data_IF_516114424605
#
_entry.id   IF_516114424605
#
_cell.length_a   1.000
_cell.length_b   1.000
_cell.length_c   1.000
_cell.angle_alpha   90.00
_cell.angle_beta   90.00
_cell.angle_gamma   90.00
#
_symmetry.space_group_name_H-M   'P 1'
#
loop_
_entity.id
_entity.type
_entity.pdbx_description
1 polymer ?
#
# COMPACT_ATOMS: atom_id res chain seq x y z
N UNK A 1 17.79 -24.59 4.83
CA UNK A 1 16.45 -25.62 5.36
C UNK A 1 14.99 -25.28 5.69
N UNK A 2 13.93 -25.71 5.22
CA UNK A 2 12.80 -24.98 5.21
C UNK A 2 12.39 -24.70 6.15
N UNK A 3 12.02 -23.78 7.36
CA UNK A 3 11.14 -23.46 8.69
C UNK A 3 9.46 -23.45 8.69
N UNK A 4 9.20 -24.59 8.36
CA UNK A 4 7.90 -25.37 8.95
C UNK A 4 7.54 -24.62 9.85
N UNK A 5 6.83 -23.37 10.01
CA UNK A 5 5.96 -22.92 11.30
C UNK A 5 4.61 -23.29 11.69
N UNK A 6 4.46 -24.09 13.00
CA UNK A 6 2.99 -24.28 13.21
C UNK A 6 1.96 -22.90 12.90
N UNK A 7 1.03 -23.53 11.76
CA UNK A 7 0.28 -22.03 11.52
C UNK A 7 -0.19 -21.37 12.99
N UNK A 8 -0.66 -21.85 13.85
CA UNK A 8 -1.45 -21.42 14.78
C UNK A 8 0.19 -19.98 15.68
N UNK A 9 0.96 -20.40 15.66
CA UNK A 9 2.23 -19.26 16.53
C UNK A 9 2.12 -18.55 15.22
N UNK A 10 3.07 -19.15 13.82
CA UNK A 10 2.92 -17.70 13.00
C UNK A 10 1.55 -16.69 13.28
N UNK A 11 0.54 -17.25 13.06
CA UNK A 11 -0.21 -16.30 13.07
C UNK A 11 -0.49 -15.50 14.56
N UNK A 12 -0.14 -15.79 15.62
CA UNK A 12 -0.04 -14.93 16.64
C UNK A 12 0.86 -14.20 16.47
N UNK A 13 2.41 -14.29 15.94
CA UNK A 13 3.57 -13.52 15.76
C UNK A 13 3.28 -12.36 14.75
N UNK A 14 2.33 -12.81 13.85
CA UNK A 14 2.03 -11.73 12.82
C UNK A 14 0.81 -11.43 13.13
N UNK A 15 -0.22 -11.11 14.02
CA UNK A 15 -1.14 -10.77 14.89
C UNK A 15 -0.25 -9.80 15.82
N UNK A 16 0.39 -10.32 16.74
CA UNK A 16 1.45 -9.27 17.29
C UNK A 16 2.74 -7.91 16.77
N UNK A 17 2.83 -8.54 15.72
CA UNK A 17 3.30 -7.52 14.57
C UNK A 17 2.18 -6.08 14.39
N UNK A 18 1.75 -6.98 13.61
CA UNK A 18 0.32 -6.09 13.74
C UNK A 18 -0.27 -4.63 14.47
N UNK A 19 -0.32 -5.75 15.84
CA UNK A 19 -1.06 -4.18 16.78
C UNK A 19 0.47 -3.65 17.21
N UNK A 20 1.43 -4.15 17.47
CA UNK A 20 2.48 -3.00 17.36
C UNK A 20 2.48 -2.03 16.12
N UNK A 21 2.26 -2.50 14.71
CA UNK A 21 2.43 -1.76 13.78
C UNK A 21 1.03 -0.30 13.65
N UNK A 22 0.20 -1.29 14.88
CA UNK A 22 -1.19 0.17 15.10
C UNK A 22 -0.73 1.24 15.65
N UNK A 23 -0.57 0.83 16.78
CA UNK A 23 -0.10 1.74 17.89
C UNK A 23 1.07 2.58 17.37
N UNK A 24 1.78 2.51 17.00
CA UNK A 24 2.75 2.89 16.60
C UNK A 24 2.06 4.40 14.95
N UNK A 25 1.57 3.66 14.26
CA UNK A 25 0.64 4.42 13.24
C UNK A 25 -0.19 5.60 14.21
N UNK A 26 -1.22 5.27 15.02
CA UNK A 26 -1.59 6.57 16.37
C UNK A 26 -1.06 7.37 16.79
N UNK A 27 0.22 6.59 17.31
CA UNK A 27 1.62 7.51 18.40
C UNK A 27 1.51 8.47 16.92
N UNK A 28 2.27 8.08 16.31
CA UNK A 28 2.84 9.27 14.55
C UNK A 28 2.17 10.53 14.52
N UNK A 29 0.72 9.98 14.64
CA UNK A 29 -0.76 10.79 13.70
C UNK A 29 -1.11 11.27 15.42
N UNK A 30 -0.47 11.27 16.33
CA UNK A 30 -1.24 11.72 17.45
C UNK A 30 -0.44 13.61 17.10
N UNK A 31 -0.89 14.34 17.15
CA UNK A 31 -1.01 15.83 17.16
C UNK A 31 -1.54 16.88 18.13
N UNK A 32 -1.28 18.05 18.43
CA UNK A 32 -2.02 19.12 19.03
C UNK A 32 -3.41 19.56 18.46
N UNK A 33 -3.55 19.36 17.76
CA UNK A 33 -4.61 19.54 16.90
C UNK A 33 -6.27 18.94 16.72
N UNK A 34 -7.31 18.93 17.74
CA UNK A 34 -7.90 18.38 17.64
C UNK A 34 -8.45 17.73 16.18
N UNK A 35 -8.52 19.51 15.45
CA UNK A 35 -9.66 18.96 13.84
C UNK A 35 -8.03 17.64 12.94
N UNK A 36 -7.08 17.67 13.22
CA UNK A 36 -5.80 17.18 12.50
C UNK A 36 -6.30 15.21 12.87
N UNK A 37 -6.40 15.09 14.16
CA UNK A 37 -6.63 14.52 14.78
C UNK A 37 -7.91 13.66 14.23
N UNK A 38 -9.01 14.46 14.48
CA UNK A 38 -10.14 14.02 13.71
C UNK A 38 -10.39 13.37 12.53
N UNK A 39 -9.18 13.91 11.30
CA UNK A 39 -8.95 13.56 9.90
C UNK A 39 -8.01 12.43 10.20
N UNK A 40 -7.61 12.19 11.07
CA UNK A 40 -6.60 11.45 10.96
C UNK A 40 -7.67 9.81 11.31
N UNK A 41 -8.13 10.19 12.34
CA UNK A 41 -9.51 8.83 12.92
C UNK A 41 -10.31 8.45 11.84
N UNK A 42 -10.49 9.62 10.62
CA UNK A 42 -11.27 9.45 10.02
C UNK A 42 -10.83 8.50 8.92
N UNK A 43 -9.61 8.88 8.48
CA UNK A 43 -8.73 7.47 7.37
C UNK A 43 -8.35 6.37 8.30
N UNK A 44 -8.74 6.22 9.28
CA UNK A 44 -8.08 5.00 9.67
C UNK A 44 -9.30 3.25 9.28
N UNK A 45 -10.09 4.10 8.83
CA UNK A 45 -11.25 3.40 8.51
C UNK A 45 -10.72 2.78 7.24
N UNK A 46 -9.75 3.37 6.43
CA UNK A 46 -8.88 2.91 4.99
C UNK A 46 -7.78 2.16 5.69
N UNK A 47 -7.20 1.69 6.51
CA UNK A 47 -6.32 0.70 7.09
C UNK A 47 -7.10 -0.77 6.46
N UNK A 48 -7.25 -1.84 5.75
CA UNK A 48 -7.90 -2.39 5.52
C UNK A 48 -6.96 -3.81 6.21
N UNK A 49 -7.01 -5.15 5.00
CA UNK A 49 -6.30 -6.02 5.37
C UNK A 49 -5.23 -5.67 6.28
N UNK A 50 -4.39 -4.54 6.40
CA UNK A 50 -3.11 -4.57 6.53
C UNK A 50 -2.21 -5.50 5.50
N UNK A 51 -1.95 -5.45 4.18
CA UNK A 51 -1.61 -6.51 3.78
C UNK A 51 0.22 -6.08 3.33
N UNK A 52 0.44 -4.88 3.30
CA UNK A 52 1.80 -4.30 3.17
C UNK A 52 2.83 -4.38 4.56
N UNK A 53 1.93 -3.87 5.89
CA UNK A 53 2.55 -4.86 7.06
C UNK A 53 2.55 -5.74 7.41
N UNK A 54 2.12 -6.38 6.85
CA UNK A 54 1.63 -8.21 6.54
C UNK A 54 2.57 -8.79 5.98
N UNK A 55 3.07 -8.23 5.02
CA UNK A 55 4.44 -8.81 3.82
C UNK A 55 5.62 -8.45 4.33
N UNK A 56 6.27 -6.93 5.17
CA UNK A 56 7.20 -6.43 5.91
C UNK A 56 7.44 -7.53 7.11
N UNK A 57 6.44 -7.86 7.72
CA UNK A 57 6.53 -8.78 9.09
C UNK A 57 6.39 -10.50 8.30
N UNK A 58 6.04 -11.09 7.77
CA UNK A 58 5.87 -12.21 7.31
C UNK A 58 7.59 -12.24 6.50
N UNK A 59 7.63 -11.51 5.78
CA UNK A 59 9.14 -11.37 4.84
C UNK A 59 10.40 -11.08 6.43
N UNK A 60 10.11 -10.62 7.13
CA UNK A 60 10.89 -10.76 8.28
C UNK A 60 11.15 -11.71 9.05
N UNK A 61 10.05 -12.43 9.63
CA UNK A 61 9.95 -13.40 10.40
C UNK A 61 10.56 -14.91 9.47
N UNK A 62 10.63 -14.82 7.84
CA UNK A 62 11.20 -15.92 6.99
C UNK A 62 12.43 -16.11 7.44
N UNK A 63 13.48 -15.04 7.68
CA UNK A 63 14.88 -14.98 7.53
C UNK A 63 15.43 -14.53 8.85
N UNK A 64 14.23 -14.56 10.21
CA UNK A 64 14.74 -14.26 11.39
C UNK A 64 14.84 -15.95 11.47
N UNK A 65 16.68 -15.96 12.68
CA UNK A 65 16.77 -17.13 13.25
C UNK A 65 15.64 -17.81 14.40
N UNK A 66 15.60 -19.07 14.10
CA UNK A 66 14.57 -19.52 15.02
C UNK A 66 14.81 -19.07 16.72
N UNK A 67 13.93 -18.61 17.41
CA UNK A 67 13.66 -18.22 18.42
C UNK A 67 13.93 -16.56 18.88
N UNK A 68 14.49 -16.53 17.11
CA UNK A 68 14.83 -14.90 17.35
C UNK A 68 13.07 -14.24 17.08
N UNK A 69 13.81 -12.74 17.00
CA UNK A 69 12.19 -11.71 17.13
C UNK A 69 12.41 -10.70 15.91
N UNK A 70 11.24 -10.36 15.56
CA UNK A 70 11.47 -9.15 14.78
C UNK A 70 12.39 -8.03 15.55
N UNK A 71 12.85 -7.11 14.94
CA UNK A 71 13.37 -5.59 15.42
C UNK A 71 12.41 -4.72 15.34
N UNK A 72 12.17 -3.38 16.35
CA UNK A 72 11.96 -2.63 16.10
C UNK A 72 11.58 -1.60 14.44
N UNK A 73 12.38 -1.53 13.74
CA UNK A 73 12.49 -1.17 12.77
C UNK A 73 11.62 -2.05 11.56
N UNK A 74 11.68 -3.32 11.84
CA UNK A 74 10.19 -4.07 10.85
C UNK A 74 8.89 -3.14 11.56
N UNK A 75 8.95 -2.91 12.60
CA UNK A 75 7.64 -2.45 13.24
C UNK A 75 7.55 -0.45 12.43
N UNK A 76 8.49 -0.27 12.75
CA UNK A 76 8.98 0.97 11.94
C UNK A 76 8.56 1.10 10.21
N UNK A 77 9.29 0.38 9.69
CA UNK A 77 8.81 0.23 8.15
C UNK A 77 7.56 -0.15 6.96
N UNK A 78 6.85 -1.13 8.12
CA UNK A 78 5.66 -1.82 8.51
C UNK A 78 4.47 -0.65 8.34
N UNK A 79 4.51 0.21 9.46
CA UNK A 79 3.72 1.67 9.54
C UNK A 79 4.19 2.44 8.85
N UNK A 80 5.02 2.68 8.48
CA UNK A 80 5.36 3.87 7.13
C UNK A 80 5.06 3.38 6.10
N UNK A 81 5.27 1.63 5.01
CA UNK A 81 4.30 1.83 4.20
C UNK A 81 2.67 1.62 4.16
N UNK A 82 2.59 1.21 5.29
CA UNK A 82 0.89 1.78 5.38
C UNK A 82 0.63 2.64 5.27
N UNK A 83 0.91 4.31 6.21
CA UNK A 83 1.13 5.71 6.02
C UNK A 83 1.15 5.63 4.50
N UNK A 84 2.06 5.51 3.36
CA UNK A 84 2.35 5.79 2.64
C UNK A 84 1.36 5.28 1.68
N UNK A 85 0.49 4.19 1.79
CA UNK A 85 -0.40 3.36 1.49
C UNK A 85 -2.06 4.41 1.47
N UNK A 86 -2.12 4.66 2.42
CA UNK A 86 -2.92 5.65 3.29
C UNK A 86 -3.13 7.01 2.43
N UNK A 87 -2.43 7.26 2.21
CA UNK A 87 -2.05 8.64 1.47
C UNK A 87 -2.50 8.31 0.39
N UNK A 88 -1.79 7.26 -0.29
CA UNK A 88 -2.23 7.20 -2.24
C UNK A 88 -3.65 6.74 -2.18
N UNK A 89 -4.31 6.50 -1.46
CA UNK A 89 -6.17 6.48 -1.15
C UNK A 89 -6.51 7.43 -1.06
N UNK A 90 -6.23 8.35 -0.01
CA UNK A 90 -6.63 9.49 0.29
C UNK A 90 -6.75 10.37 -1.62
N UNK A 91 -5.55 10.70 -1.84
CA UNK A 91 -5.29 11.24 -2.97
C UNK A 91 -6.06 10.65 -4.19
N UNK A 92 -6.25 9.49 -4.37
CA UNK A 92 -6.75 8.60 -5.15
C UNK A 92 -8.40 9.25 -5.74
N UNK A 93 -8.80 9.63 -4.15
CA UNK A 93 -10.32 9.47 -3.77
C UNK A 93 -10.46 11.05 -4.55
N UNK A 94 -9.63 11.95 -4.39
CA UNK A 94 -9.61 13.32 -5.26
C UNK A 94 -9.76 12.89 -6.41
N UNK A 95 -8.76 12.48 -6.68
CA UNK A 95 -8.33 12.54 -8.33
C UNK A 95 -9.52 11.32 -9.22
N UNK A 96 -10.12 10.29 -8.51
CA UNK A 96 -10.93 9.78 -8.92
C UNK A 96 -12.84 10.71 -8.41
N UNK A 97 -12.97 11.56 -7.87
CA UNK A 97 -14.40 11.86 -7.30
C UNK A 97 -15.14 11.18 -6.65
N UNK A 98 -14.20 10.50 -5.70
CA UNK A 98 -14.88 9.20 -5.16
C UNK A 98 -15.70 9.47 -3.73
N UNK A 99 -16.96 9.43 -3.61
CA UNK A 99 -17.98 9.79 -2.66
C UNK A 99 -17.74 8.65 -1.29
N UNK A 100 -17.70 7.26 -1.98
CA UNK A 100 -17.38 6.06 -0.61
C UNK A 100 -16.17 5.21 -0.87
N UNK A 101 -15.49 5.03 0.09
CA UNK A 101 -14.30 4.07 0.21
C UNK A 101 -14.69 3.37 1.79
N UNK A 102 -14.75 1.88 1.54
CA UNK A 102 -14.70 0.81 2.34
C UNK A 102 -15.82 1.63 3.30
N UNK A 103 -17.16 1.47 2.78
CA UNK A 103 -18.66 1.88 3.05
C UNK A 103 -18.71 3.12 3.76
N UNK A 104 -17.70 3.78 3.98
CA UNK A 104 -18.03 5.29 4.77
C UNK A 104 -17.35 6.35 3.70
N UNK A 105 -17.46 7.54 3.79
CA UNK A 105 -17.80 8.63 2.99
C UNK A 105 -16.32 9.78 3.02
N UNK A 106 -15.30 9.60 1.79
CA UNK A 106 -14.64 9.90 1.57
C UNK A 106 -13.61 11.47 1.93
N UNK A 107 -12.82 11.77 1.96
CA UNK A 107 -12.39 12.89 3.03
C UNK A 107 -12.47 14.14 2.11
N UNK A 108 -12.34 14.09 1.07
CA UNK A 108 -12.89 14.75 -0.27
C UNK A 108 -14.45 15.14 -0.42
N UNK A 109 -15.21 14.03 -0.38
CA UNK A 109 -16.24 14.10 -0.02
C UNK A 109 -17.06 14.75 0.94
N UNK A 110 -16.21 15.05 2.01
CA UNK A 110 -17.28 15.15 3.57
C UNK A 110 -16.18 16.96 3.72
N UNK A 111 -14.81 16.94 3.54
CA UNK A 111 -14.38 18.75 3.69
C UNK A 111 -13.67 18.95 2.18
N UNK A 112 -14.06 18.84 1.38
CA UNK A 112 -13.71 19.01 0.26
C UNK A 112 -11.86 18.29 -0.21
N UNK A 113 -11.63 18.90 -1.65
CA UNK A 113 -10.78 18.45 -2.38
C UNK A 113 -9.27 19.19 -1.57
N UNK A 114 -9.20 20.15 -1.16
CA UNK A 114 -8.09 20.97 -0.41
C UNK A 114 -7.55 20.36 0.41
N UNK A 115 -8.81 20.07 1.50
CA UNK A 115 -8.43 19.06 3.07
C UNK A 115 -7.62 17.74 2.83
N UNK A 116 -8.59 16.91 1.68
CA UNK A 116 -7.98 15.61 1.32
C UNK A 116 -6.44 15.85 0.71
N UNK A 117 -6.12 16.76 -0.12
CA UNK A 117 -4.96 16.93 -0.60
C UNK A 117 -4.27 17.31 0.63
N UNK A 118 -4.06 17.95 1.61
CA UNK A 118 -3.16 18.45 3.02
C UNK A 118 -3.37 17.09 3.63
N UNK A 119 -4.69 16.47 3.61
CA UNK A 119 -4.18 15.29 4.82
C UNK A 119 -2.86 14.30 3.52
N UNK A 120 -3.02 13.69 2.99
CA UNK A 120 -2.33 12.99 2.20
C UNK A 120 -1.26 13.35 2.30
N UNK A 121 -0.64 14.22 2.10
CA UNK A 121 0.53 15.25 2.19
C UNK A 121 1.31 15.27 3.54
N UNK A 122 0.22 15.17 4.62
CA UNK A 122 0.25 15.15 5.89
C UNK A 122 0.89 13.45 6.89
N UNK A 123 0.30 12.64 5.85
CA UNK A 123 0.63 11.40 5.72
C UNK A 123 1.69 11.17 5.31
N UNK A 124 2.03 11.41 4.24
CA UNK A 124 3.19 11.51 3.29
C UNK A 124 4.44 11.69 4.16
N UNK A 125 4.27 12.72 4.60
CA UNK A 125 5.40 13.46 5.73
C UNK A 125 5.59 12.95 7.15
N UNK A 126 4.82 12.27 7.40
CA UNK A 126 4.45 11.81 9.02
C UNK A 126 5.11 10.24 9.08
N UNK A 127 4.92 9.50 7.52
CA UNK A 127 5.62 8.29 7.10
C UNK A 127 7.19 8.14 6.93
N UNK A 128 7.53 9.65 6.56
CA UNK A 128 9.11 9.60 6.53
C UNK A 128 9.79 10.04 7.53
N UNK A 129 9.26 10.59 8.12
CA UNK A 129 9.41 11.52 10.15
C UNK A 129 9.39 10.17 10.74
N UNK A 130 8.43 9.29 10.77
CA UNK A 130 8.75 7.53 11.11
C UNK A 130 9.52 6.96 10.92
N UNK A 131 9.88 6.76 9.44
CA UNK A 131 11.23 6.11 8.91
C UNK A 131 12.78 6.56 9.47
N UNK A 132 12.55 7.81 9.34
CA UNK A 132 14.03 8.78 10.06
C UNK A 132 14.32 8.33 11.88
N UNK A 133 12.99 7.51 12.39
CA UNK A 133 13.68 7.03 13.47
C UNK A 133 14.25 6.05 13.80
N UNK A 134 14.39 4.91 12.76
CA UNK A 134 14.97 3.84 12.45
C UNK A 134 16.29 3.85 12.77
N UNK A 135 16.88 5.33 12.28
CA UNK A 135 18.21 5.13 12.58
C UNK A 135 19.18 4.73 11.37
N UNK A 136 18.64 3.95 9.99
CA UNK A 136 19.12 4.00 9.47
C UNK A 136 19.03 4.85 7.72
N UNK A 137 19.46 5.41 7.39
CA UNK A 137 18.92 6.33 6.17
C UNK A 137 18.45 6.08 4.94
N UNK A 138 19.38 4.56 4.79
CA UNK A 138 19.24 3.70 3.24
C UNK A 138 17.72 3.15 3.11
N UNK A 139 16.65 3.64 4.71
CA UNK A 139 14.99 3.12 4.43
C UNK A 139 14.83 3.85 3.86
N UNK A 140 14.99 5.38 4.60
CA UNK A 140 14.27 6.46 3.69
C UNK A 140 14.40 6.58 2.20
N UNK A 141 15.63 6.37 1.47
CA UNK A 141 15.88 6.27 0.44
C UNK A 141 15.58 5.61 -0.16
N UNK A 142 15.16 4.09 0.50
CA UNK A 142 14.16 3.14 -0.82
C UNK A 142 13.24 3.73 -0.91
N UNK A 143 12.51 3.88 0.32
CA UNK A 143 11.02 4.55 0.47
C UNK A 143 11.06 5.82 -0.64
N UNK A 144 11.78 6.82 -0.39
CA UNK A 144 11.97 7.85 -1.18
C UNK A 144 11.87 7.76 -3.08
N UNK A 145 12.49 6.28 -3.15
CA UNK A 145 12.20 5.69 -4.59
C UNK A 145 10.94 5.27 -4.96
N UNK A 146 10.48 4.37 -3.92
CA UNK A 146 9.33 3.67 -4.33
C UNK A 146 8.10 4.86 -4.35
N UNK A 147 7.85 5.46 -3.45
CA UNK A 147 6.84 6.82 -3.93
C UNK A 147 6.90 7.75 -4.96
N UNK A 148 8.55 7.77 -5.03
CA UNK A 148 8.85 8.73 -7.08
C UNK A 148 8.26 7.48 -7.65
N UNK A 149 7.95 6.24 -7.57
CA UNK A 149 7.98 5.52 -8.20
C UNK A 149 6.46 5.32 -8.61
N UNK A 150 5.64 5.41 -7.55
CA UNK A 150 4.29 5.52 -7.46
C UNK A 150 3.55 6.98 -8.14
N UNK A 151 4.32 7.80 -7.87
CA UNK A 151 4.17 9.23 -8.23
C UNK A 151 4.23 9.00 -9.80
N UNK A 152 4.66 8.47 -10.12
CA UNK A 152 5.43 8.41 -11.98
C UNK A 152 4.21 7.11 -12.58
N UNK A 153 3.88 6.16 -11.65
CA UNK A 153 3.05 5.54 -12.18
C UNK A 153 1.67 6.31 -12.30
N UNK A 154 0.94 6.86 -11.68
CA UNK A 154 -0.56 7.28 -11.31
C UNK A 154 -0.04 8.88 -12.25
N UNK A 155 0.80 9.55 -12.88
CA UNK A 155 1.22 10.49 -13.34
C UNK A 155 1.07 10.12 -15.07
N UNK A 156 1.63 8.56 -16.03
CA UNK A 156 1.74 7.65 -16.90
C UNK A 156 -0.05 7.80 -16.80
N UNK A 157 -0.73 6.82 -16.14
CA UNK A 157 -2.27 6.32 -15.63
C UNK A 157 -3.14 7.71 -16.07
N UNK A 158 -2.98 8.81 -15.70
CA UNK A 158 -3.48 10.36 -15.81
C UNK A 158 -3.54 10.60 -17.51
N UNK A 159 -2.09 10.53 -17.67
CA UNK A 159 -1.97 10.78 -19.17
C UNK A 159 -2.58 9.71 -20.36
N UNK A 160 -2.93 8.67 -19.74
CA UNK A 160 -3.77 7.75 -20.65
C UNK A 160 -4.92 7.51 -20.38
N UNK A 161 -5.65 7.91 -19.94
CA UNK A 161 -7.21 7.94 -19.93
C UNK A 161 -7.59 8.39 -21.43
N UNK A 162 -8.92 7.16 -21.01
CA UNK A 162 -9.33 7.46 -22.88
C UNK A 162 -8.84 7.16 -23.82
N UNK A 163 -7.47 6.65 -23.70
CA UNK A 163 -6.72 5.67 -24.36
C UNK A 163 -7.21 4.49 -25.08
N UNK A 164 -7.82 4.50 -26.24
CA UNK A 164 -8.69 3.31 -26.68
C UNK A 164 -7.23 2.12 -26.89
N UNK A 165 -5.96 3.08 -27.15
CA UNK A 165 -4.98 2.46 -28.27
C UNK A 165 -3.27 1.57 -26.89
N UNK A 166 -3.92 2.07 -26.01
CA UNK A 166 -2.56 1.33 -24.61
C UNK A 166 -2.78 0.08 -24.68
N UNK A 167 -1.04 -0.07 -25.14
CA UNK A 167 -1.10 -1.79 -24.81
C UNK A 167 -0.52 -2.10 -23.91
N UNK A 168 -0.80 -3.90 -23.61
CA UNK A 168 -0.46 -4.68 -22.34
C UNK A 168 0.92 -4.20 -21.80
N UNK A 169 1.49 -4.15 -22.30
CA UNK A 169 3.26 -3.56 -21.78
C UNK A 169 3.09 -2.49 -21.11
N UNK A 170 2.57 -1.30 -21.57
CA UNK A 170 2.08 -0.20 -20.57
C UNK A 170 1.13 -0.22 -19.84
N UNK A 171 0.27 -0.67 -19.74
CA UNK A 171 -1.16 -1.88 -18.33
C UNK A 171 0.28 -1.98 -17.24
N UNK A 172 0.78 -3.18 -17.91
CA UNK A 172 1.55 -3.50 -16.90
C UNK A 172 2.51 -3.08 -16.20
N UNK A 173 3.41 -1.92 -16.79
CA UNK A 173 4.03 -0.74 -16.39
C UNK A 173 3.26 0.18 -14.94
N UNK A 174 2.15 0.40 -15.41
CA UNK A 174 1.64 1.47 -14.92
C UNK A 174 0.82 0.37 -13.44
N UNK A 175 0.68 -0.67 -13.54
CA UNK A 175 0.47 -1.38 -12.88
C UNK A 175 1.39 -2.02 -11.82
N UNK A 176 2.65 -2.12 -12.13
CA UNK A 176 4.03 -2.63 -11.31
C UNK A 176 4.22 -1.19 -10.81
N UNK A 177 4.64 -0.10 -11.27
CA UNK A 177 4.41 1.19 -10.61
C UNK A 177 3.79 1.91 -9.38
N UNK A 178 2.49 1.81 -10.21
CA UNK A 178 1.05 2.44 -9.09
C UNK A 178 0.73 1.40 -7.96
N UNK A 179 1.47 -0.26 -8.11
CA UNK A 179 0.70 -0.93 -6.82
C UNK A 179 1.69 -1.49 -6.80
N UNK A 180 2.21 -2.34 -7.61
CA UNK A 180 3.07 -3.62 -7.11
C UNK A 180 4.06 -3.17 -6.19
N UNK A 181 5.30 -1.98 -7.14
CA UNK A 181 6.68 -1.51 -6.54
C UNK A 181 6.34 -1.56 -4.66
N UNK A 182 5.18 -0.84 -4.02
CA UNK A 182 5.18 -0.96 -2.69
C UNK A 182 4.89 -1.98 -1.87
N UNK A 183 4.06 -2.93 -2.50
CA UNK A 183 4.03 -4.38 -2.20
C UNK A 183 5.71 -5.10 -2.08
N UNK A 184 6.20 -5.36 -3.25
CA UNK A 184 7.88 -5.52 -3.51
C UNK A 184 8.77 -4.72 -2.15
N UNK A 185 8.63 -3.55 -2.11
CA UNK A 185 9.65 -3.07 -1.42
C UNK A 185 8.83 -3.50 0.26
N UNK A 186 8.10 -3.84 0.40
CA UNK A 186 7.32 -4.05 2.13
C UNK A 186 8.09 -5.41 2.38
N UNK A 187 8.05 -6.50 0.86
CA UNK A 187 8.83 -7.85 1.57
C UNK A 187 10.27 -7.31 1.08
N UNK A 188 11.13 -6.45 0.26
CA UNK A 188 12.65 -6.52 0.25
C UNK A 188 12.55 -5.79 1.73
N UNK A 189 12.68 -5.14 2.12
CA UNK A 189 12.87 -4.43 3.54
C UNK A 189 12.35 -5.67 4.50
N UNK A 190 11.51 -6.28 4.78
CA UNK A 190 11.35 -7.01 5.94
C UNK A 190 12.60 -8.20 5.88
N UNK A 191 12.69 -8.50 4.58
CA UNK A 191 13.97 -9.55 4.37
C UNK A 191 15.15 -8.65 4.78
N UNK A 192 15.33 -7.75 4.45
CA UNK A 192 16.63 -7.01 4.35
C UNK A 192 16.81 -6.92 6.15
N UNK A 193 15.74 -6.04 7.22
CA UNK A 193 15.67 -6.20 8.16
C UNK A 193 16.05 -7.44 9.22
N UNK A 194 15.88 -8.04 8.53
CA UNK A 194 16.59 -9.62 9.06
C UNK A 194 17.56 -10.46 8.94
N UNK A 195 18.34 -9.73 8.35
CA UNK A 195 19.38 -9.96 7.59
C UNK A 195 20.30 -10.91 6.20
N UNK A 196 18.21 -10.93 5.59
CA UNK A 196 18.82 -11.65 4.50
C UNK A 196 19.90 -11.44 3.80
N UNK A 197 20.52 -12.30 2.60
CA UNK A 197 21.39 -12.04 1.94
C UNK A 197 21.01 -11.34 0.40
N UNK A 198 21.89 -10.29 -0.28
CA UNK A 198 21.25 -9.49 -1.52
C UNK A 198 20.57 -10.24 -2.08
N UNK A 199 20.69 -11.75 -2.82
CA UNK A 199 20.45 -12.54 -3.26
C UNK A 199 18.53 -12.78 -2.97
N UNK A 200 18.50 -13.14 -1.89
CA UNK A 200 17.06 -13.16 -1.44
C UNK A 200 16.57 -12.07 -1.20
N UNK A 201 17.10 -10.76 -0.53
CA UNK A 201 16.17 -9.64 -0.73
C UNK A 201 16.04 -9.24 -2.37
N UNK A 202 16.29 -9.54 -3.44
CA UNK A 202 15.98 -9.33 -4.53
C UNK A 202 15.06 -10.29 -5.08
N UNK A 203 14.97 -11.63 -4.80
CA UNK A 203 14.48 -12.63 -4.59
C UNK A 203 12.49 -12.20 -4.14
N UNK A 204 13.01 -11.72 -2.55
CA UNK A 204 11.52 -11.10 -2.25
C UNK A 204 10.84 -10.00 -2.72
N UNK A 205 11.82 -9.21 -3.07
CA UNK A 205 11.10 -7.58 -3.91
C UNK A 205 10.46 -8.42 -5.19
N UNK A 206 10.93 -9.23 -5.52
CA UNK A 206 10.14 -9.88 -7.17
C UNK A 206 9.13 -10.70 -6.81
N UNK A 207 9.66 -10.97 -5.55
CA UNK A 207 7.34 -12.15 -5.39
C UNK A 207 7.03 -11.39 -4.89
N UNK A 208 7.01 -10.22 -3.90
CA UNK A 208 6.01 -8.98 -3.83
C UNK A 208 5.55 -8.32 -5.00
N UNK A 209 6.65 -7.78 -5.77
CA UNK A 209 5.87 -7.43 -7.05
C UNK A 209 5.06 -7.63 -7.95
N UNK A 210 5.22 -9.34 -8.12
CA UNK A 210 4.69 -10.34 -9.03
C UNK A 210 2.98 -10.42 -7.81
N UNK A 211 3.37 -10.47 -6.56
CA UNK A 211 1.88 -10.53 -5.47
C UNK A 211 1.26 -9.21 -5.96
N UNK A 212 1.80 -8.25 -6.36
CA UNK A 212 0.74 -6.88 -5.87
C UNK A 212 0.25 -6.69 -7.44
N UNK A 213 1.20 -7.11 -8.91
CA UNK A 213 0.54 -7.33 -9.87
C UNK A 213 -0.82 -8.29 -10.14
N UNK A 214 -0.50 -9.03 -9.40
CA UNK A 214 -1.43 -10.54 -9.24
C UNK A 214 -2.81 -9.68 -8.83
N UNK A 215 -2.81 -9.04 -7.28
CA UNK A 215 -3.62 -8.60 -6.23
C UNK A 215 -4.29 -7.28 -7.32
N UNK A 216 -3.82 -6.59 -8.69
CA UNK A 216 -4.59 -5.50 -9.04
C UNK A 216 -5.30 -6.12 -10.11
N UNK A 217 -4.64 -7.01 -10.67
CA UNK A 217 -5.24 -7.81 -11.64
C UNK A 217 -6.58 -8.27 -11.47
N UNK A 218 -6.94 -8.67 -10.69
CA UNK A 218 -7.85 -9.11 -9.39
C UNK A 218 -8.85 -8.17 -8.86
N UNK A 219 -8.57 -6.75 -8.27
CA UNK A 219 -9.12 -5.95 -8.07
C UNK A 219 -9.80 -5.10 -9.46
N UNK A 220 -9.18 -4.90 -10.70
CA UNK A 220 -9.86 -4.64 -11.96
C UNK A 220 -11.06 -5.76 -12.06
N UNK A 221 -10.81 -6.78 -12.23
CA UNK A 221 -11.75 -7.84 -12.31
C UNK A 221 -12.91 -7.91 -11.53
N UNK A 222 -12.74 -7.15 -10.21
CA UNK A 222 -13.35 -7.03 -9.35
C UNK A 222 -14.61 -5.79 -9.47
N UNK A 223 -13.99 -4.93 -10.37
CA UNK A 223 -14.33 -3.52 -10.22
C UNK A 223 -15.27 -3.91 -11.88
N UNK A 224 -14.74 -4.31 -12.63
CA UNK A 224 -15.76 -4.79 -14.10
C UNK A 224 -17.09 -5.50 -13.55
N UNK A 225 -16.62 -7.17 -13.21
CA UNK A 225 -17.86 -8.16 -12.59
C UNK A 225 -18.59 -8.28 -11.16
N UNK A 226 -18.28 -8.00 -10.58
CA UNK A 226 -18.19 -7.87 -8.79
C UNK A 226 -19.26 -7.16 -8.59
N UNK A 227 -19.81 -7.87 -7.65
CA UNK A 227 -21.39 -6.82 -7.05
C UNK A 227 -21.15 -6.23 -6.14
N UNK A 228 -21.40 -5.00 -5.63
CA UNK A 228 -21.34 -3.99 -5.20
C UNK A 228 -21.49 -4.22 -3.31
N UNK A 229 -22.42 -5.22 -3.11
CA UNK A 229 -22.61 -5.31 -2.10
C UNK A 229 -21.73 -6.52 -1.32
N UNK A 230 -20.86 -7.09 -2.31
CA UNK A 230 -19.38 -8.00 -1.42
C UNK A 230 -18.67 -7.61 -1.59
N UNK A 231 -18.22 -6.52 -2.72
CA UNK A 231 -16.92 -5.93 -2.99
C UNK A 231 -16.27 -4.29 -2.47
N UNK A 232 -17.64 -4.17 -1.82
CA UNK A 232 -18.08 -2.69 -0.52
C UNK A 232 -17.31 -0.96 -1.13
N UNK A 233 -17.55 -1.59 -2.21
CA UNK A 233 -16.80 -0.14 -3.50
C UNK A 233 -18.31 -0.27 -5.08
N UNK A 234 -18.09 1.31 -5.29
CA UNK A 234 -18.87 1.21 -6.58
C UNK A 234 -17.64 0.51 -7.18
N UNK A 235 -18.91 -0.24 -8.75
CA UNK A 235 -18.36 -1.08 -9.72
C UNK A 235 -18.24 -0.33 -10.85
N UNK A 236 -17.48 -0.29 -12.14
CA UNK A 236 -17.14 0.17 -13.15
C UNK A 236 -16.59 1.40 -13.54
N UNK A 237 -16.06 1.63 -11.94
CA UNK A 237 -15.21 3.36 -11.90
C UNK A 237 -14.23 3.49 -13.15
N UNK A 238 -13.85 2.35 -13.11
CA UNK A 238 -12.18 2.51 -14.13
C UNK A 238 -12.91 2.99 -15.45
N UNK A 239 -14.15 2.57 -16.12
CA UNK A 239 -14.46 2.53 -17.00
C UNK A 239 -14.99 3.86 -17.72
N UNK A 240 -15.86 4.28 -16.28
CA UNK A 240 -16.05 5.75 -16.22
C UNK A 240 -15.40 6.65 -16.31
N UNK A 241 -13.97 6.23 -15.65
CA UNK A 241 -12.52 7.33 -15.31
C UNK A 241 -11.92 7.16 -16.51
N UNK A 242 -12.23 6.27 -17.61
CA UNK A 242 -11.44 6.23 -18.89
C UNK A 242 -9.89 5.32 -18.71
N UNK A 243 -10.08 4.66 -17.29
CA UNK A 243 -9.19 3.38 -17.29
C UNK A 243 -9.30 2.17 -18.38
N UNK A 244 -8.57 2.50 -19.20
CA UNK A 244 -8.33 0.88 -19.59
C UNK A 244 -7.71 -0.57 -18.97
N UNK A 245 -8.41 -1.35 -18.16
CA UNK A 245 -7.62 -2.25 -17.82
C UNK A 245 -7.35 -3.66 -18.70
N UNK A 246 -6.82 -4.19 -18.03
CA UNK A 246 -6.28 -5.39 -19.27
C UNK A 246 -7.56 -6.13 -19.73
N UNK A 247 -8.63 -6.17 -18.78
CA UNK A 247 -9.96 -7.41 -18.98
C UNK A 247 -10.62 -6.57 -20.09
N UNK A 248 -10.73 -5.27 -20.29
CA UNK A 248 -11.18 -4.63 -21.40
C UNK A 248 -10.58 -4.51 -22.75
N UNK A 249 -8.75 -4.24 -22.59
CA UNK A 249 -8.13 -4.74 -23.85
C UNK A 249 -8.56 -5.88 -24.67
N UNK A 250 -8.44 -7.21 -23.99
CA UNK A 250 -8.38 -8.04 -23.98
C UNK A 250 -9.74 -8.04 -25.00
N UNK A 251 -10.86 -8.02 -24.52
CA UNK A 251 -12.11 -7.58 -24.90
C UNK A 251 -12.37 -6.84 -26.87
N UNK A 252 -11.55 -5.61 -26.85
CA UNK A 252 -11.72 -5.03 -28.18
C UNK A 252 -10.73 -5.26 -28.93
N UNK A 253 -10.20 -6.69 -28.50
CA UNK A 253 -8.97 -6.54 -29.28
C UNK A 253 -9.42 -8.18 -30.02
#
# INVERSE_FOLDING_TARGET
MSRAFPTTELAADIAAGLARVETLFDTQLAGEFPAVNELCRHVERYRGKMLRPTMVIVSGLAFTPEGGALRHEHDIVAATVEMIHMATLVHDDVLDDATVRRRGETVNFLRGNETAVMLGDYLISNAFHLCSRAGDPTLNLRLGEVTNTLCEGELVQLSRRHDLALDENTYFEIVRRKTAVLVGASCELGARLAGAGSGDVAAMRGFGERLGVAFQIQDDLLDLLGDEATVGKSIGRDLEKGKLTLLMMLHIA
#
